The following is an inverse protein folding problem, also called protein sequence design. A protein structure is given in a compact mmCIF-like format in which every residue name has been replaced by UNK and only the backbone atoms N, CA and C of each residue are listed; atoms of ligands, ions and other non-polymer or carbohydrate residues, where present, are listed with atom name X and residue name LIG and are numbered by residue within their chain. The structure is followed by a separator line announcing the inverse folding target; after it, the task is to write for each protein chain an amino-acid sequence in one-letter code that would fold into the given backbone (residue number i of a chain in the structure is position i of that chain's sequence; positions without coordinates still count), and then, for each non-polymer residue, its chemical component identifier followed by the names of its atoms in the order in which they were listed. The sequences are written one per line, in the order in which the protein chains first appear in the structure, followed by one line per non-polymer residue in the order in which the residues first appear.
data_IF_058793296707
#
_entry.id   IF_058793296707
#
_cell.length_a   1.000
_cell.length_b   1.000
_cell.length_c   1.000
_cell.angle_alpha   90.00
_cell.angle_beta   90.00
_cell.angle_gamma   90.00
#
_symmetry.space_group_name_H-M   'P 1'
#
loop_
_entity.id
_entity.type
_entity.pdbx_description
1 polymer ?
#
# COMPACT_ATOMS: atom_id res chain seq x y z
N UNK A 1 -25.27 11.65 27.05
CA UNK A 1 -25.70 10.13 26.31
C UNK A 1 -24.43 10.21 25.03
N UNK A 2 -24.02 9.06 24.98
CA UNK A 2 -22.68 9.10 23.89
C UNK A 2 -23.10 8.62 22.62
N UNK A 3 -23.63 10.06 21.84
CA UNK A 3 -24.26 10.03 20.34
C UNK A 3 -23.69 9.10 19.54
N UNK A 4 -23.71 8.09 19.12
CA UNK A 4 -23.31 7.66 17.96
C UNK A 4 -23.24 8.30 16.32
N UNK A 5 -22.42 8.60 15.95
CA UNK A 5 -22.38 8.78 14.45
C UNK A 5 -22.31 8.02 13.52
N UNK A 6 -22.86 8.45 12.33
CA UNK A 6 -22.46 7.90 11.18
C UNK A 6 -21.28 6.90 11.11
N UNK A 7 -21.22 5.79 10.64
CA UNK A 7 -19.91 5.04 10.23
C UNK A 7 -19.35 5.96 9.08
N UNK A 8 -17.74 5.98 9.22
CA UNK A 8 -17.62 6.90 8.12
C UNK A 8 -17.62 6.17 6.49
N UNK A 9 -17.46 4.83 6.08
CA UNK A 9 -17.97 4.01 5.54
C UNK A 9 -18.96 4.41 4.91
N UNK A 10 -20.06 4.14 5.62
CA UNK A 10 -21.48 4.59 5.50
C UNK A 10 -21.97 6.08 5.25
N UNK A 11 -20.87 7.56 5.17
CA UNK A 11 -20.69 8.42 5.04
C UNK A 11 -20.28 8.76 3.67
N UNK A 12 -19.78 8.14 3.01
CA UNK A 12 -19.19 8.03 1.45
C UNK A 12 -19.78 6.81 0.93
N UNK A 13 -20.77 5.86 1.27
CA UNK A 13 -21.88 5.36 0.43
C UNK A 13 -23.11 6.04 0.04
N UNK A 14 -23.19 7.01 1.11
CA UNK A 14 -24.00 8.24 0.95
C UNK A 14 -23.67 9.40 -0.16
N UNK A 15 -22.57 9.83 -0.05
CA UNK A 15 -21.59 10.67 -1.21
C UNK A 15 -21.52 10.07 -2.36
N UNK A 16 -21.55 9.12 -2.22
CA UNK A 16 -20.72 8.29 -3.56
C UNK A 16 -22.39 7.88 -4.38
N UNK A 17 -23.48 8.41 -3.66
CA UNK A 17 -24.66 7.50 -3.99
C UNK A 17 -24.96 6.43 -4.24
N UNK A 18 -24.47 5.29 -3.75
CA UNK A 18 -24.25 4.27 -3.37
C UNK A 18 -25.78 3.49 -2.44
N UNK A 19 -26.30 5.02 -1.37
CA UNK A 19 -27.21 4.77 -0.78
C UNK A 19 -27.68 6.02 -0.49
N UNK A 20 -28.85 5.75 -0.12
CA UNK A 20 -30.17 6.67 -0.52
C UNK A 20 -30.17 7.55 1.13
N UNK A 21 -29.95 8.86 0.95
CA UNK A 21 -30.38 9.65 2.03
C UNK A 21 -31.04 9.30 2.77
N UNK A 22 -32.66 9.05 2.52
CA UNK A 22 -33.64 8.13 3.32
C UNK A 22 -33.30 6.75 4.15
N UNK A 23 -32.68 6.08 3.52
CA UNK A 23 -31.88 5.45 4.47
C UNK A 23 -31.08 5.50 5.86
N UNK A 24 -30.49 6.83 6.26
CA UNK A 24 -29.71 7.08 6.95
C UNK A 24 -30.86 7.80 7.52
N UNK A 25 -32.01 7.70 8.26
CA UNK A 25 -32.58 8.38 9.82
C UNK A 25 -31.87 9.85 10.21
N UNK A 26 -30.93 9.08 10.77
CA UNK A 26 -29.57 9.79 11.73
C UNK A 26 -29.19 11.16 11.04
N UNK A 27 -29.44 11.09 9.86
CA UNK A 27 -29.25 12.52 9.12
C UNK A 27 -29.67 13.25 9.42
N UNK A 28 -31.52 13.10 9.41
CA UNK A 28 -32.30 14.22 9.57
C UNK A 28 -31.83 14.56 11.47
N UNK A 29 -31.07 14.21 11.79
CA UNK A 29 -31.34 14.90 13.55
C UNK A 29 -29.82 15.25 14.12
N UNK A 30 -28.59 14.64 13.18
CA UNK A 30 -27.53 14.86 13.38
C UNK A 30 -26.70 15.62 12.22
N UNK A 31 -26.54 17.67 12.89
CA UNK A 31 -26.26 18.36 11.89
C UNK A 31 -24.42 18.15 11.73
N UNK A 32 -23.74 16.99 13.27
CA UNK A 32 -22.91 16.63 12.75
C UNK A 32 -22.20 15.77 11.30
N UNK A 33 -23.02 15.20 11.32
CA UNK A 33 -22.71 13.98 10.11
C UNK A 33 -23.68 14.33 8.89
N UNK A 34 -24.94 15.60 8.80
CA UNK A 34 -25.02 16.67 7.79
C UNK A 34 -23.75 17.69 7.28
N UNK A 35 -22.96 17.78 8.11
CA UNK A 35 -21.70 18.85 7.83
C UNK A 35 -20.79 18.07 6.79
N UNK A 36 -20.39 17.16 7.33
CA UNK A 36 -19.27 15.66 7.08
C UNK A 36 -19.68 15.37 5.55
N UNK A 37 -20.97 14.79 5.44
CA UNK A 37 -21.67 14.79 4.22
C UNK A 37 -21.37 15.99 3.01
N UNK A 38 -21.71 16.73 3.55
CA UNK A 38 -21.80 18.67 2.79
C UNK A 38 -20.49 18.59 2.45
N UNK A 39 -19.13 18.43 3.16
CA UNK A 39 -18.24 18.78 3.17
C UNK A 39 -17.48 17.25 1.55
N UNK A 40 -17.49 15.69 2.65
CA UNK A 40 -16.93 15.11 1.18
C UNK A 40 -17.56 15.12 0.21
N UNK A 41 -18.88 15.87 -0.16
CA UNK A 41 -19.71 16.21 -1.61
C UNK A 41 -18.97 16.98 -2.13
N UNK A 42 -18.45 18.04 -1.36
CA UNK A 42 -17.90 19.50 -2.02
C UNK A 42 -16.10 19.10 -2.51
N UNK A 43 -16.04 18.02 -1.96
CA UNK A 43 -14.38 17.97 -2.19
C UNK A 43 -14.61 16.88 -3.66
N UNK A 44 -15.35 15.91 -3.97
CA UNK A 44 -16.10 14.90 -4.98
C UNK A 44 -16.36 16.08 -5.88
N UNK A 45 -17.06 17.24 -5.45
CA UNK A 45 -17.24 18.16 -6.71
C UNK A 45 -16.38 18.77 -7.31
N UNK A 46 -15.12 19.26 -6.47
CA UNK A 46 -14.08 20.10 -6.52
C UNK A 46 -13.06 18.79 -7.69
N UNK A 47 -12.82 17.78 -7.18
CA UNK A 47 -12.32 16.39 -8.17
C UNK A 47 -12.79 16.54 -9.45
N UNK A 48 -14.36 16.49 -9.58
CA UNK A 48 -15.19 15.91 -10.90
C UNK A 48 -15.10 17.78 -11.63
N UNK A 49 -15.01 18.41 -11.10
CA UNK A 49 -14.76 19.80 -11.85
C UNK A 49 -13.29 19.95 -12.64
N UNK A 50 -12.30 19.46 -11.77
CA UNK A 50 -10.97 19.61 -12.49
C UNK A 50 -11.17 18.46 -13.62
N UNK A 51 -11.38 16.98 -13.39
CA UNK A 51 -11.36 15.97 -14.32
C UNK A 51 -12.34 16.57 -15.58
N UNK A 52 -13.40 17.28 -15.41
CA UNK A 52 -13.97 17.80 -16.70
C UNK A 52 -13.39 18.33 -17.44
N UNK A 53 -12.52 19.41 -17.00
CA UNK A 53 -11.59 20.68 -17.39
C UNK A 53 -10.58 19.73 -18.05
N UNK A 54 -9.93 18.60 -17.16
CA UNK A 54 -8.75 17.69 -17.93
C UNK A 54 -9.57 17.06 -19.45
N UNK A 55 -10.73 16.66 -18.99
CA UNK A 55 -11.67 15.51 -19.86
C UNK A 55 -11.69 16.09 -21.10
N UNK A 56 -11.77 17.70 -21.48
CA UNK A 56 -11.92 18.43 -22.20
C UNK A 56 -10.49 18.72 -23.19
N UNK A 57 -9.50 17.99 -22.90
CA UNK A 57 -7.84 18.25 -23.40
C UNK A 57 -7.97 17.20 -23.50
N UNK A 58 -8.20 16.04 -22.87
CA UNK A 58 -8.18 14.48 -23.00
C UNK A 58 -8.28 13.72 -24.71
N UNK A 59 -6.99 12.81 -25.35
CA UNK A 59 -7.45 13.06 -26.62
C UNK A 59 -8.79 11.68 -26.20
N UNK A 60 -9.78 11.46 -26.90
CA UNK A 60 -10.93 10.31 -27.01
C UNK A 60 -9.89 9.54 -27.56
N UNK A 61 -10.36 8.10 -26.76
CA UNK A 61 -9.81 6.99 -26.91
C UNK A 61 -9.99 6.62 -28.22
N UNK A 62 -9.28 5.50 -28.93
CA UNK A 62 -9.58 5.27 -30.00
C UNK A 62 -10.53 4.31 -29.97
N UNK A 63 -11.44 4.10 -31.09
CA UNK A 63 -12.69 3.26 -31.02
C UNK A 63 -12.34 1.46 -30.44
N UNK A 64 -11.56 1.05 -31.09
CA UNK A 64 -10.84 0.11 -30.73
C UNK A 64 -10.59 -0.29 -29.57
N UNK A 65 -10.27 0.72 -28.90
CA UNK A 65 -9.67 0.72 -27.00
C UNK A 65 -10.83 -0.09 -26.60
N UNK A 66 -11.85 0.48 -26.89
CA UNK A 66 -13.24 -0.35 -25.76
C UNK A 66 -13.73 -1.68 -26.40
N UNK A 67 -13.26 -1.87 -27.42
CA UNK A 67 -13.36 -3.42 -27.85
C UNK A 67 -12.14 -4.44 -27.52
N UNK A 68 -10.96 -3.88 -26.97
CA UNK A 68 -9.74 -4.59 -26.03
C UNK A 68 -9.62 -4.56 -25.15
N UNK A 69 -10.34 -3.28 -24.53
CA UNK A 69 -10.53 -3.31 -22.98
C UNK A 69 -11.85 -4.30 -22.81
N UNK A 70 -12.71 -4.77 -23.35
CA UNK A 70 -14.19 -5.04 -22.90
C UNK A 70 -13.91 -6.43 -23.27
N UNK A 71 -12.75 -7.03 -24.08
CA UNK A 71 -12.34 -8.61 -24.22
C UNK A 71 -11.73 -9.35 -23.45
N UNK A 72 -10.07 -7.74 -22.30
CA UNK A 72 -9.89 -8.54 -21.91
C UNK A 72 -9.86 -8.82 -20.17
N UNK A 73 -11.15 -7.74 -20.03
CA UNK A 73 -12.09 -7.44 -18.95
C UNK A 73 -12.65 -8.87 -19.13
N UNK A 74 -13.54 -9.76 -19.62
CA UNK A 74 -14.05 -10.79 -20.30
C UNK A 74 -13.13 -12.16 -19.78
N UNK A 75 -12.10 -11.89 -20.42
CA UNK A 75 -11.01 -12.90 -20.52
C UNK A 75 -10.59 -13.22 -19.02
N UNK A 76 -10.07 -12.09 -18.01
CA UNK A 76 -9.57 -11.78 -16.96
C UNK A 76 -11.12 -12.56 -15.90
N UNK A 77 -11.90 -12.17 -16.40
CA UNK A 77 -13.62 -12.84 -15.18
C UNK A 77 -13.78 -14.54 -15.62
N UNK A 78 -13.33 -14.75 -16.80
CA UNK A 78 -13.38 -16.15 -17.67
C UNK A 78 -12.03 -16.62 -16.87
N UNK A 79 -11.00 -16.64 -16.56
CA UNK A 79 -9.83 -17.28 -16.35
C UNK A 79 -10.21 -17.15 -14.52
N UNK A 80 -11.00 -16.62 -13.62
CA UNK A 80 -10.98 -16.46 -12.18
C UNK A 80 -11.45 -17.57 -12.27
N UNK A 81 -13.38 -18.16 -12.75
CA UNK A 81 -13.90 -18.94 -12.87
C UNK A 81 -13.07 -20.23 -13.59
N UNK A 82 -12.07 -20.50 -14.15
CA UNK A 82 -11.90 -21.82 -14.40
C UNK A 82 -11.01 -22.30 -13.57
N UNK A 83 -11.66 -23.76 -13.15
CA UNK A 83 -11.03 -24.81 -12.45
C UNK A 83 -9.90 -24.89 -12.89
N UNK A 84 -8.49 -24.45 -12.43
CA UNK A 84 -7.15 -24.38 -12.69
C UNK A 84 -6.92 -25.96 -12.97
N UNK A 85 -6.98 -26.30 -14.56
CA UNK A 85 -6.69 -27.66 -14.89
C UNK A 85 -4.72 -27.79 -13.91
N UNK A 86 -4.91 -28.71 -12.92
CA UNK A 86 -3.47 -29.23 -13.17
C UNK A 86 -2.96 -29.47 -14.17
N UNK A 87 -2.12 -28.94 -14.56
CA UNK A 87 -1.00 -29.19 -15.82
C UNK A 87 -0.45 -30.86 -15.57
N UNK A 88 -0.12 -31.19 -16.51
CA UNK A 88 0.33 -32.70 -16.69
C UNK A 88 2.16 -32.63 -16.06
N UNK A 89 2.24 -32.38 -15.67
CA UNK A 89 3.32 -32.83 -14.51
C UNK A 89 3.44 -33.13 -13.61
N UNK A 90 2.32 -33.74 -13.55
CA UNK A 90 2.07 -34.67 -12.39
C UNK A 90 2.78 -35.98 -11.65
N UNK A 91 3.54 -36.13 -12.20
CA UNK A 91 4.23 -37.91 -12.37
C UNK A 91 4.79 -37.80 -10.96
N UNK A 92 5.13 -37.09 -9.75
CA UNK A 92 5.58 -37.03 -9.03
C UNK A 92 4.41 -36.50 -7.41
N UNK A 93 3.51 -36.13 -8.16
CA UNK A 93 2.16 -35.66 -6.81
C UNK A 93 1.50 -36.54 -6.37
N UNK A 94 1.53 -37.84 -6.54
CA UNK A 94 0.02 -38.85 -6.56
C UNK A 94 0.83 -39.62 -4.81
N UNK A 95 1.73 -39.30 -4.31
CA UNK A 95 2.34 -40.58 -3.11
C UNK A 95 1.95 -39.70 -2.05
N UNK A 96 1.33 -38.41 -2.00
CA UNK A 96 1.17 -37.88 -0.26
C UNK A 96 -0.24 -38.06 -0.51
N UNK A 97 -1.09 -38.24 -1.15
CA UNK A 97 -2.68 -38.57 -1.40
C UNK A 97 -3.67 -39.91 -0.87
N UNK A 98 -2.97 -40.67 -0.42
CA UNK A 98 -3.73 -41.65 0.36
C UNK A 98 -3.69 -42.20 1.50
N UNK A 99 -3.99 -41.14 2.43
CA UNK A 99 -3.99 -41.36 3.92
C UNK A 99 -4.99 -39.61 4.52
N UNK A 100 -5.86 -39.56 4.08
CA UNK A 100 -7.10 -39.18 5.04
C UNK A 100 -8.44 -38.63 4.26
N UNK A 101 -9.44 -39.32 3.82
CA UNK A 101 -10.33 -39.93 3.30
C UNK A 101 -11.01 -40.17 4.63
N UNK A 102 -11.63 -39.39 5.30
CA UNK A 102 -12.91 -38.92 6.66
C UNK A 102 -13.51 -37.42 6.65
N UNK A 103 -14.57 -37.73 6.23
CA UNK A 103 -15.73 -37.08 6.67
C UNK A 103 -15.87 -35.50 6.95
N UNK A 104 -16.22 -34.58 5.96
CA UNK A 104 -16.96 -32.88 5.77
C UNK A 104 -17.00 -32.27 7.92
N UNK A 105 -17.36 -31.40 8.07
CA UNK A 105 -17.76 -30.42 6.92
C UNK A 105 -17.15 -29.03 7.67
N UNK A 106 -16.74 -27.77 6.59
CA UNK A 106 -16.93 -26.51 7.22
C UNK A 106 -16.36 -25.68 8.34
N UNK A 107 -15.56 -26.48 9.51
CA UNK A 107 -15.14 -25.59 10.48
C UNK A 107 -13.23 -25.39 10.48
N UNK A 108 -12.96 -25.33 9.32
CA UNK A 108 -11.59 -25.14 8.99
C UNK A 108 -10.80 -24.07 8.59
N UNK A 109 -12.23 -22.60 7.89
CA UNK A 109 -11.66 -21.75 7.60
C UNK A 109 -11.51 -20.78 8.74
N UNK A 110 -12.10 -21.14 10.06
CA UNK A 110 -12.00 -20.00 11.44
C UNK A 110 -10.85 -20.66 12.59
N UNK A 111 -10.58 -22.04 12.35
CA UNK A 111 -8.69 -22.16 13.13
C UNK A 111 -7.75 -21.88 12.03
N UNK A 112 -8.05 -21.78 10.72
CA UNK A 112 -6.73 -20.77 10.30
C UNK A 112 -6.52 -19.50 10.77
N UNK A 113 -7.83 -18.75 10.25
CA UNK A 113 -8.21 -17.30 10.74
C UNK A 113 -7.51 -17.02 12.09
N UNK A 114 -7.97 -18.10 13.27
CA UNK A 114 -7.88 -18.09 14.94
C UNK A 114 -6.14 -18.43 14.88
N UNK A 115 -5.94 -19.25 13.87
CA UNK A 115 -4.10 -19.50 14.17
C UNK A 115 -3.21 -17.76 13.67
N UNK A 116 -3.65 -18.09 12.88
CA UNK A 116 -3.06 -16.19 11.93
C UNK A 116 -3.60 -15.04 13.18
N UNK A 117 -4.59 -15.01 13.73
CA UNK A 117 -4.88 -13.78 14.75
C UNK A 117 -4.58 -14.45 16.09
N UNK A 118 -3.92 -15.47 16.39
CA UNK A 118 -3.06 -15.79 17.21
C UNK A 118 -1.49 -15.83 17.49
N UNK A 119 -0.96 -16.01 16.62
CA UNK A 119 0.17 -15.54 16.38
C UNK A 119 0.58 -14.06 15.96
N UNK A 120 -0.50 -13.35 15.25
CA UNK A 120 -0.36 -12.07 15.07
C UNK A 120 -0.63 -10.93 16.48
N UNK A 121 -0.94 -11.71 17.26
CA UNK A 121 -1.77 -10.97 18.92
C UNK A 121 -0.26 -11.67 20.07
N UNK A 122 0.08 -12.12 19.39
CA UNK A 122 1.15 -12.51 20.10
C UNK A 122 2.92 -12.39 19.81
N UNK A 123 3.32 -11.83 18.58
CA UNK A 123 4.08 -11.00 18.03
C UNK A 123 3.73 -9.38 18.37
N UNK A 124 2.43 -9.08 19.23
CA UNK A 124 2.23 -7.74 19.10
C UNK A 124 1.66 -7.62 20.89
N UNK A 125 2.08 -8.32 21.70
CA UNK A 125 2.01 -8.77 23.32
C UNK A 125 3.40 -7.49 23.81
N UNK A 126 2.86 -6.15 24.00
CA UNK A 126 4.21 -5.48 24.61
C UNK A 126 4.27 -6.41 26.21
N UNK A 127 5.79 -7.36 26.45
CA UNK A 127 5.75 -7.12 27.69
C UNK A 127 5.99 -6.18 27.95
N UNK A 128 5.06 -5.52 29.21
CA UNK A 128 5.43 -4.46 30.28
C UNK A 128 7.00 -4.98 31.25
N UNK A 129 8.12 -3.96 31.19
CA UNK A 129 9.23 -3.98 31.86
C UNK A 129 8.92 -3.01 31.53
N UNK A 130 9.82 -1.86 32.84
CA UNK A 130 10.47 -0.63 33.21
C UNK A 130 11.40 -0.62 33.42
N UNK A 131 12.25 0.41 32.80
CA UNK A 131 13.74 0.19 32.36
C UNK A 131 15.03 0.32 33.17
N UNK A 132 15.76 0.28 33.29
CA UNK A 132 16.98 0.53 34.13
C UNK A 132 17.78 1.92 33.35
N UNK A 133 18.62 2.91 34.13
CA UNK A 133 18.63 4.13 33.59
C UNK A 133 20.39 4.05 33.44
N UNK A 134 20.88 4.49 32.69
CA UNK A 134 22.33 4.60 31.74
C UNK A 134 22.81 5.62 30.86
N UNK A 135 22.95 6.81 31.54
CA UNK A 135 23.94 7.66 30.92
C UNK A 135 24.63 8.11 29.65
N UNK A 136 24.40 8.72 28.77
CA UNK A 136 25.12 10.09 27.95
C UNK A 136 26.32 9.51 27.65
N UNK A 137 26.30 9.29 26.03
CA UNK A 137 27.87 9.75 25.88
C UNK A 137 28.00 9.98 24.43
N UNK A 138 28.38 11.48 24.08
CA UNK A 138 27.83 12.13 23.11
C UNK A 138 28.98 11.65 22.44
N UNK A 139 28.52 11.23 21.04
CA UNK A 139 29.24 11.27 19.34
C UNK A 139 28.62 11.87 18.86
N UNK A 140 29.33 12.78 18.06
CA UNK A 140 28.82 13.86 16.89
C UNK A 140 28.20 13.38 15.67
N UNK A 141 27.01 13.50 15.10
CA UNK A 141 26.69 13.14 14.27
C UNK A 141 27.79 13.23 12.70
N UNK A 142 27.95 11.91 12.78
CA UNK A 142 28.37 11.93 11.33
C UNK A 142 27.92 12.65 9.73
N UNK A 143 27.60 13.48 9.49
CA UNK A 143 27.42 14.42 8.39
C UNK A 143 28.34 13.74 7.38
N UNK A 144 26.88 12.70 6.43
CA UNK A 144 27.52 12.10 5.45
C UNK A 144 27.93 13.09 4.30
N UNK A 145 29.39 13.40 4.16
CA UNK A 145 29.76 14.36 3.35
C UNK A 145 29.14 13.43 1.99
N UNK A 146 28.31 14.37 1.32
CA UNK A 146 27.46 13.77 0.22
C UNK A 146 28.76 13.95 -1.37
N UNK A 147 29.58 14.54 -0.92
CA UNK A 147 31.10 14.70 -1.70
C UNK A 147 31.47 13.15 -2.16
N UNK A 148 31.48 12.26 -1.03
CA UNK A 148 31.61 10.91 -1.21
C UNK A 148 30.96 9.85 -2.29
N UNK A 149 29.89 10.19 -2.67
CA UNK A 149 29.25 9.44 -3.32
C UNK A 149 28.78 9.98 -4.87
N UNK A 150 30.18 10.81 -4.86
CA UNK A 150 30.40 10.79 -6.70
C UNK A 150 31.33 10.01 -7.10
N UNK A 151 30.91 8.87 -7.70
CA UNK A 151 31.01 8.41 -9.31
C UNK A 151 29.72 7.59 -9.46
N UNK A 152 29.06 8.16 -8.99
CA UNK A 152 27.10 7.27 -9.73
C UNK A 152 26.75 8.40 -10.88
N UNK A 153 27.33 9.27 -10.92
CA UNK A 153 26.71 10.66 -11.56
C UNK A 153 27.84 11.20 -12.67
N UNK A 154 28.84 10.50 -12.72
CA UNK A 154 30.11 11.10 -14.10
C UNK A 154 30.06 10.87 -15.72
N UNK A 155 29.02 10.14 -15.79
CA UNK A 155 28.26 10.26 -17.14
C UNK A 155 27.44 11.08 -17.53
N UNK A 156 27.91 11.96 -18.39
CA UNK A 156 27.12 12.88 -18.68
C UNK A 156 25.43 12.11 -19.08
N UNK A 157 24.88 11.94 -18.46
CA UNK A 157 23.33 12.00 -18.53
C UNK A 157 22.28 12.92 -18.66
N UNK A 158 22.10 13.28 -19.72
CA UNK A 158 20.95 14.67 -19.54
C UNK A 158 19.86 14.73 -19.39
N UNK A 159 19.00 13.09 -18.86
CA UNK A 159 17.99 12.93 -18.62
C UNK A 159 18.30 12.75 -16.86
N UNK A 160 19.29 12.71 -16.73
CA UNK A 160 19.60 12.53 -14.62
C UNK A 160 19.71 14.24 -14.37
N UNK A 161 20.60 15.00 -15.44
CA UNK A 161 20.82 16.31 -14.83
C UNK A 161 19.41 17.07 -14.68
N UNK A 162 18.25 16.85 -15.93
CA UNK A 162 17.00 17.72 -15.38
C UNK A 162 16.12 16.74 -14.17
N UNK A 163 16.50 15.71 -14.04
CA UNK A 163 16.11 15.30 -13.03
C UNK A 163 16.17 16.05 -11.60
N UNK A 164 17.78 15.88 -11.67
CA UNK A 164 18.45 16.92 -10.21
C UNK A 164 18.03 18.14 -10.27
N UNK A 165 17.91 18.95 -11.29
CA UNK A 165 17.60 20.43 -11.35
C UNK A 165 16.34 20.52 -10.91
N UNK A 166 15.23 19.51 -11.44
CA UNK A 166 14.35 19.73 -11.14
C UNK A 166 13.47 19.11 -9.32
N UNK A 167 14.11 18.17 -8.59
CA UNK A 167 14.62 17.88 -7.74
C UNK A 167 15.06 18.51 -6.55
N UNK A 168 15.84 19.57 -6.81
CA UNK A 168 16.65 20.47 -6.44
C UNK A 168 15.57 21.66 -6.33
N UNK A 169 15.04 21.82 -7.41
CA UNK A 169 13.61 22.94 -6.84
C UNK A 169 12.11 22.62 -6.43
N UNK A 170 12.64 21.30 -5.64
CA UNK A 170 11.46 20.80 -4.93
C UNK A 170 11.60 20.67 -3.48
N UNK A 171 10.86 21.48 -3.03
CA UNK A 171 10.83 21.66 -1.47
C UNK A 171 9.66 20.47 -0.85
N UNK A 172 10.83 19.58 -0.28
CA UNK A 172 10.22 18.33 0.33
C UNK A 172 9.50 18.14 1.29
N UNK A 173 9.65 19.47 2.46
CA UNK A 173 9.20 19.75 3.39
C UNK A 173 8.06 20.20 2.98
N UNK A 174 7.55 20.97 2.32
CA UNK A 174 6.57 21.30 2.08
C UNK A 174 5.67 20.68 1.00
N UNK A 175 5.80 19.48 0.28
CA UNK A 175 5.00 18.69 -0.09
C UNK A 175 4.74 17.79 0.70
N UNK A 176 5.48 17.51 1.83
CA UNK A 176 5.05 16.57 3.12
C UNK A 176 3.94 17.12 3.61
N UNK A 177 3.67 18.43 3.64
CA UNK A 177 2.91 19.21 4.63
C UNK A 177 1.70 19.36 3.57
N UNK A 178 2.18 19.25 2.37
CA UNK A 178 0.66 19.09 1.31
C UNK A 178 0.60 17.71 1.36
N UNK A 179 0.81 16.60 1.92
CA UNK A 179 0.58 15.07 1.46
C UNK A 179 0.93 14.61 0.09
N UNK A 180 1.34 15.20 -0.57
CA UNK A 180 2.43 14.90 -1.49
C UNK A 180 3.35 13.88 -1.93
N UNK A 181 3.92 14.20 -0.59
CA UNK A 181 4.83 12.69 -0.14
C UNK A 181 3.63 11.16 -0.16
N UNK A 182 3.90 10.39 -0.49
CA UNK A 182 3.09 9.44 0.24
C UNK A 182 3.54 9.50 1.51
N UNK A 183 2.23 9.15 2.13
CA UNK A 183 3.03 8.62 3.69
C UNK A 183 3.28 7.68 3.85
N UNK A 184 4.91 7.82 4.35
CA UNK A 184 5.95 6.53 4.56
C UNK A 184 5.13 5.51 5.43
N UNK A 185 4.83 4.47 4.52
CA UNK A 185 3.87 3.43 4.67
C UNK A 185 4.60 2.85 5.98
N UNK A 186 3.94 2.93 7.24
CA UNK A 186 4.18 1.84 7.93
C UNK A 186 4.69 0.49 7.98
N UNK A 187 5.85 0.21 7.32
CA UNK A 187 6.28 -1.47 7.40
C UNK A 187 6.80 -1.21 5.57
N UNK A 188 7.32 0.16 5.11
CA UNK A 188 8.02 0.24 4.02
C UNK A 188 9.64 0.10 3.58
N UNK A 189 10.03 -0.53 2.97
CA UNK A 189 11.40 -1.00 3.22
C UNK A 189 12.79 0.06 3.76
N UNK A 190 12.42 1.54 4.10
CA UNK A 190 12.89 2.20 4.44
C UNK A 190 12.87 2.00 5.83
N UNK A 191 11.44 1.97 5.93
CA UNK A 191 10.99 1.67 7.79
C UNK A 191 11.73 0.40 8.68
N UNK A 192 11.75 -0.53 7.93
CA UNK A 192 12.53 -2.03 8.27
C UNK A 192 13.78 -2.08 8.14
N UNK A 193 14.42 -1.29 7.46
CA UNK A 193 15.66 -0.38 7.17
C UNK A 193 16.40 0.08 8.67
N UNK A 194 15.41 0.93 8.74
CA UNK A 194 15.54 1.99 10.15
C UNK A 194 15.41 0.89 11.32
N UNK A 195 14.44 -0.45 11.54
CA UNK A 195 14.86 -1.03 12.33
C UNK A 195 15.88 -2.25 12.77
N UNK A 196 16.62 -2.41 11.49
CA UNK A 196 17.91 -3.23 11.41
C UNK A 196 18.99 -2.16 12.36
N UNK A 197 19.41 -3.77 13.21
CA UNK A 197 20.89 -3.62 13.94
C UNK A 197 22.12 -2.75 13.08
N UNK A 198 22.82 -2.42 13.58
CA UNK A 198 24.15 -2.34 12.51
C UNK A 198 24.65 -3.34 12.31
N UNK A 199 24.85 -4.58 12.67
CA UNK A 199 25.52 -6.00 11.96
C UNK A 199 24.63 -6.65 11.05
N UNK A 200 23.22 -6.00 11.40
CA UNK A 200 22.54 -6.52 10.54
C UNK A 200 22.09 -5.71 8.94
N UNK A 201 22.27 -4.37 8.85
CA UNK A 201 22.90 -3.40 7.87
C UNK A 201 24.15 -3.40 7.52
N UNK A 202 25.36 -4.01 8.25
CA UNK A 202 26.97 -4.79 7.76
C UNK A 202 26.40 -5.77 6.57
N UNK A 203 25.39 -6.38 7.12
CA UNK A 203 24.95 -8.12 5.99
C UNK A 203 24.13 -7.53 5.09
N UNK A 204 23.42 -6.65 5.50
CA UNK A 204 22.28 -6.79 4.17
C UNK A 204 23.15 -5.34 2.83
N UNK A 205 24.06 -4.91 3.38
CA UNK A 205 24.96 -4.13 2.54
C UNK A 205 26.50 -5.15 1.70
N UNK A 206 26.60 -6.26 2.24
CA UNK A 206 27.17 -7.53 1.71
C UNK A 206 26.20 -7.90 0.89
N UNK A 207 25.33 -8.52 1.23
CA UNK A 207 24.31 -8.91 0.44
C UNK A 207 23.86 -8.35 -0.93
N UNK A 208 23.77 -6.86 -0.96
CA UNK A 208 23.14 -5.86 -1.68
C UNK A 208 24.35 -6.08 -3.01
N UNK A 209 25.66 -5.54 -2.30
CA UNK A 209 26.87 -5.80 -2.80
C UNK A 209 26.90 -7.00 -4.00
N UNK A 210 26.91 -8.30 -3.73
CA UNK A 210 27.16 -9.51 -4.06
C UNK A 210 26.08 -9.79 -5.17
N UNK A 211 24.61 -9.20 -4.87
CA UNK A 211 23.91 -9.17 -6.41
C UNK A 211 24.42 -8.32 -6.99
N UNK A 212 24.46 -7.12 -6.85
CA UNK A 212 25.00 -5.91 -7.65
C UNK A 212 26.48 -6.50 -8.61
N UNK A 213 26.86 -7.16 -8.18
CA UNK A 213 27.71 -7.97 -9.20
C UNK A 213 28.18 -9.34 -10.20
N UNK A 214 26.47 -9.99 -9.74
CA UNK A 214 26.10 -10.44 -10.48
C UNK A 214 25.96 -10.18 -11.55
N UNK A 215 26.64 -10.61 -13.08
CA UNK A 215 25.74 -10.39 -14.12
C UNK A 215 24.30 -11.30 -14.14
N UNK A 216 23.62 -10.32 -14.86
CA UNK A 216 22.00 -10.52 -15.45
C UNK A 216 22.23 -11.31 -15.98
N UNK A 217 22.28 -12.78 -16.10
CA UNK A 217 21.76 -14.04 -17.11
C UNK A 217 20.68 -13.80 -18.31
#
# INVERSE_FOLDING_TARGET
MRMKHLDPEALIDLADGVRAEADAPHLSTCGACQRQLAELRASLSTLSTMSAAEAADAPEPSPLFWDHFSARVREAVAAEGAPRRRGRYGLFGEWHRSGWSSAAPLAGAFATIAVAVALGSYVMAPGAADPPPVSESASAGSVIDLTSLLPLGAGDDPTLSLVADLTAELDLDAASEAGLTAPAHAGGANDVVSTLTDDERRELQRLLLEELAKPRA
#
